data_IF_603632564098
#
_entry.id   IF_603632564098
#
_cell.length_a   1.000
_cell.length_b   1.000
_cell.length_c   1.000
_cell.angle_alpha   90.00
_cell.angle_beta   90.00
_cell.angle_gamma   90.00
#
_symmetry.space_group_name_H-M   'P 1'
#
loop_
_entity.id
_entity.type
_entity.pdbx_description
1 polymer ?
#
# COMPACT_ATOMS: atom_id res chain seq x y z
N UNK A 1 -17.27 53.00 -49.36
CA UNK A 1 -15.48 51.98 -49.94
C UNK A 1 -16.11 51.20 -48.37
N UNK A 2 -15.75 49.66 -49.01
CA UNK A 2 -16.02 48.75 -48.34
C UNK A 2 -14.74 48.12 -47.94
N UNK A 3 -14.09 48.33 -46.34
CA UNK A 3 -12.88 47.28 -45.90
C UNK A 3 -13.48 46.59 -44.72
N UNK A 4 -13.69 44.91 -45.42
CA UNK A 4 -13.34 44.30 -44.50
C UNK A 4 -12.09 44.24 -43.04
N UNK A 5 -12.15 44.06 -42.20
CA UNK A 5 -11.20 42.97 -41.53
C UNK A 5 -12.29 41.88 -40.53
N UNK A 6 -13.07 41.22 -40.65
CA UNK A 6 -12.03 39.26 -40.41
C UNK A 6 -11.61 39.35 -38.90
N UNK A 7 -12.13 38.57 -38.50
CA UNK A 7 -11.94 37.03 -37.53
C UNK A 7 -11.03 38.35 -36.02
N UNK A 8 -11.48 37.56 -35.29
CA UNK A 8 -10.76 36.39 -33.83
C UNK A 8 -11.70 35.82 -33.15
N UNK A 9 -12.48 34.68 -33.63
CA UNK A 9 -13.24 33.40 -32.99
C UNK A 9 -11.78 32.82 -32.54
N UNK A 10 -11.18 32.85 -31.32
CA UNK A 10 -10.22 31.99 -31.09
C UNK A 10 -10.87 31.31 -29.59
N UNK A 11 -11.74 30.80 -29.62
CA UNK A 11 -11.87 30.15 -28.10
C UNK A 11 -11.32 29.61 -27.66
N UNK A 12 -10.90 30.05 -26.45
CA UNK A 12 -10.16 29.37 -25.59
C UNK A 12 -10.39 28.14 -25.21
N UNK A 13 -9.92 26.79 -26.05
CA UNK A 13 -10.37 25.54 -25.27
C UNK A 13 -9.76 25.20 -24.12
N UNK A 14 -10.51 24.68 -23.21
CA UNK A 14 -10.33 24.55 -21.68
C UNK A 14 -9.03 23.57 -22.09
N UNK A 15 -7.48 23.97 -21.17
CA UNK A 15 -7.01 22.89 -21.20
C UNK A 15 -7.81 22.01 -19.22
N UNK A 16 -8.30 20.95 -19.68
CA UNK A 16 -9.02 20.55 -18.90
C UNK A 16 -7.32 19.60 -18.36
N UNK A 17 -6.36 19.93 -17.17
CA UNK A 17 -5.32 19.99 -16.56
C UNK A 17 -5.93 17.99 -16.53
N UNK A 18 -5.15 17.08 -16.73
CA UNK A 18 -5.22 15.69 -15.93
C UNK A 18 -5.22 16.20 -14.57
N UNK A 19 -6.32 15.40 -13.76
CA UNK A 19 -6.11 15.45 -12.98
C UNK A 19 -4.99 14.38 -12.09
N UNK A 20 -3.86 15.31 -11.92
CA UNK A 20 -3.23 14.69 -11.04
C UNK A 20 -3.54 13.98 -9.54
N UNK A 21 -3.21 13.31 -9.73
CA UNK A 21 -3.68 12.09 -8.72
C UNK A 21 -2.69 13.00 -7.30
N UNK A 22 -3.07 13.37 -6.38
CA UNK A 22 -2.36 13.96 -5.61
C UNK A 22 -1.44 12.88 -4.35
N UNK A 23 -0.39 12.89 -4.87
CA UNK A 23 0.19 11.73 -4.33
C UNK A 23 0.10 12.34 -2.46
N UNK A 24 -0.82 11.18 -2.16
CA UNK A 24 -1.03 11.04 -0.83
C UNK A 24 0.63 11.33 0.16
N UNK A 25 0.96 11.81 0.81
CA UNK A 25 2.15 11.85 1.88
C UNK A 25 2.61 10.60 2.34
N UNK A 26 3.85 9.92 1.30
CA UNK A 26 4.24 8.60 1.82
C UNK A 26 4.10 8.18 3.22
N UNK A 27 4.12 9.05 4.34
CA UNK A 27 3.68 8.62 6.33
C UNK A 27 2.34 7.91 6.10
N UNK A 28 1.54 9.20 5.61
CA UNK A 28 0.24 8.96 5.90
C UNK A 28 -0.49 7.53 4.65
N UNK A 29 -0.32 7.04 3.86
CA UNK A 29 0.06 6.16 3.58
C UNK A 29 0.86 5.13 4.03
N UNK A 30 1.63 5.01 4.49
CA UNK A 30 2.73 3.80 5.10
C UNK A 30 1.78 3.36 6.15
N UNK A 31 0.88 4.48 6.83
CA UNK A 31 0.11 4.48 8.48
C UNK A 31 -1.19 3.87 8.01
N UNK A 32 -1.56 3.72 6.71
CA UNK A 32 -2.96 2.96 6.53
C UNK A 32 -2.92 1.54 6.30
N UNK A 33 -1.35 1.37 5.54
CA UNK A 33 -0.36 0.56 5.44
C UNK A 33 -0.72 -0.86 6.25
N UNK A 34 -0.12 0.02 7.39
CA UNK A 34 0.06 -0.60 8.81
C UNK A 34 -1.78 -0.84 9.60
N UNK A 35 -2.26 -0.30 9.45
CA UNK A 35 -3.77 -0.33 10.17
C UNK A 35 -4.16 -1.69 9.39
N UNK A 36 -4.32 -1.46 7.97
CA UNK A 36 -5.04 -3.04 7.47
C UNK A 36 -4.61 -3.87 7.94
N UNK A 37 -2.73 -4.17 8.26
CA UNK A 37 -2.79 -5.05 8.42
C UNK A 37 -2.72 -5.72 9.72
N UNK A 38 -2.30 -4.67 10.71
CA UNK A 38 -3.08 -4.75 12.17
C UNK A 38 -4.55 -5.02 12.37
N UNK A 39 -5.28 -5.26 11.34
CA UNK A 39 -6.77 -5.39 11.18
C UNK A 39 -6.67 -7.22 11.17
N UNK A 40 -6.11 -7.47 9.57
CA UNK A 40 -6.07 -8.42 9.21
C UNK A 40 -5.77 -9.51 10.22
N UNK A 41 -4.45 -8.83 10.98
CA UNK A 41 -3.75 -9.95 11.41
C UNK A 41 -4.98 -10.50 13.03
N UNK A 42 -5.74 -8.83 13.28
CA UNK A 42 -6.51 -9.44 14.50
C UNK A 42 -7.43 -10.12 13.61
N UNK A 43 -8.14 -10.10 12.52
CA UNK A 43 -9.77 -10.95 12.19
C UNK A 43 -8.91 -12.22 12.14
N UNK A 44 -7.85 -12.40 11.00
CA UNK A 44 -7.57 -13.65 10.93
C UNK A 44 -7.16 -14.63 11.97
N UNK A 45 -6.03 -14.10 12.98
CA UNK A 45 -5.68 -15.16 13.79
C UNK A 45 -5.60 -14.69 15.32
N UNK A 46 -6.26 -13.22 15.73
CA UNK A 46 -6.97 -12.95 17.15
C UNK A 46 -5.60 -12.89 17.82
N UNK A 47 -4.25 -12.52 16.85
CA UNK A 47 -3.16 -11.82 18.08
C UNK A 47 -3.26 -10.70 18.26
N UNK A 48 -2.86 -10.39 19.62
CA UNK A 48 -2.80 -8.49 20.15
C UNK A 48 -1.30 -8.78 19.81
N UNK A 49 -1.32 -6.89 19.59
CA UNK A 49 -0.39 -5.79 19.16
C UNK A 49 1.31 -6.57 19.76
N UNK A 50 1.17 -6.70 20.74
CA UNK A 50 2.37 -7.02 21.64
C UNK A 50 2.99 -8.32 21.35
N UNK A 51 2.55 -9.42 20.35
CA UNK A 51 2.74 -10.68 19.67
C UNK A 51 3.75 -10.79 18.71
N UNK A 52 3.31 -9.73 18.09
CA UNK A 52 4.09 -9.47 16.46
C UNK A 52 4.65 -8.25 16.36
N UNK A 53 5.65 -8.22 14.79
CA UNK A 53 5.77 -6.56 14.25
C UNK A 53 5.84 -6.89 13.42
N UNK A 54 5.83 -5.66 12.40
CA UNK A 54 5.56 -5.57 10.66
C UNK A 54 6.56 -4.94 10.68
N UNK A 55 7.10 -5.19 9.53
CA UNK A 55 8.29 -4.70 8.89
C UNK A 55 8.13 -4.42 7.48
N UNK A 56 8.45 -3.66 6.58
CA UNK A 56 8.25 -3.10 5.13
C UNK A 56 9.64 -4.32 4.42
N UNK A 57 9.25 -4.96 3.81
CA UNK A 57 9.95 -5.97 2.84
C UNK A 57 10.16 -5.04 1.71
N UNK A 58 11.09 -4.15 1.29
CA UNK A 58 10.70 -3.63 0.27
C UNK A 58 10.85 -3.73 -0.96
N UNK A 59 10.13 -3.66 -2.02
CA UNK A 59 9.36 -3.99 -3.04
C UNK A 59 10.44 -3.75 -4.49
N UNK A 60 10.67 -4.49 -4.79
CA UNK A 60 11.77 -4.73 -6.18
C UNK A 60 11.16 -4.60 -6.78
N UNK A 61 9.58 -4.40 -7.47
CA UNK A 61 8.89 -4.45 -8.25
C UNK A 61 7.34 -4.27 -7.82
N UNK A 62 6.72 -3.25 -8.01
CA UNK A 62 5.16 -3.44 -7.97
C UNK A 62 4.55 -3.63 -7.11
N UNK A 63 4.51 -4.37 -6.02
CA UNK A 63 3.95 -4.74 -4.85
C UNK A 63 4.91 -4.58 -3.41
N UNK A 64 3.90 -3.92 -2.83
CA UNK A 64 4.39 -3.53 -0.86
C UNK A 64 4.55 -4.78 -0.13
N UNK A 65 6.10 -5.30 -0.46
CA UNK A 65 5.70 -6.37 0.81
C UNK A 65 5.73 -6.11 2.23
N UNK A 66 5.12 -6.65 3.20
CA UNK A 66 5.34 -6.18 4.85
C UNK A 66 5.66 -7.95 5.17
N UNK A 67 6.60 -8.02 6.14
CA UNK A 67 7.15 -8.86 6.87
C UNK A 67 5.53 -8.72 8.47
N UNK A 68 4.92 -9.67 8.33
CA UNK A 68 4.31 -9.87 10.01
C UNK A 68 5.28 -10.73 10.39
N UNK A 69 6.24 -10.37 11.42
CA UNK A 69 6.99 -11.20 12.33
C UNK A 69 6.19 -11.00 13.82
N UNK A 70 5.86 -12.76 14.16
CA UNK A 70 5.72 -13.40 15.25
C UNK A 70 6.95 -13.37 16.42
N UNK A 71 6.80 -12.68 17.24
CA UNK A 71 7.81 -12.36 18.47
C UNK A 71 8.22 -13.68 18.63
N UNK A 72 7.91 -14.68 19.29
CA UNK A 72 8.42 -15.80 19.63
C UNK A 72 9.51 -16.62 18.18
N UNK A 73 9.17 -16.62 16.99
CA UNK A 73 9.78 -16.89 16.03
C UNK A 73 11.19 -16.59 15.62
N UNK A 74 11.37 -15.31 16.44
CA UNK A 74 12.72 -14.75 16.57
C UNK A 74 13.21 -15.20 17.19
N UNK A 75 13.29 -15.73 18.26
CA UNK A 75 14.04 -16.62 19.60
C UNK A 75 14.33 -17.39 19.14
N UNK A 76 13.73 -18.35 18.09
CA UNK A 76 14.16 -20.13 17.78
C UNK A 76 14.54 -20.40 16.66
N UNK A 77 15.10 -21.23 16.21
CA UNK A 77 15.91 -20.83 14.19
C UNK A 77 14.91 -21.70 14.11
N UNK A 78 14.00 -22.62 14.08
CA UNK A 78 13.31 -23.46 13.70
C UNK A 78 12.35 -24.18 14.26
N UNK A 79 10.94 -23.45 14.95
CA UNK A 79 10.28 -24.33 15.83
C UNK A 79 9.72 -25.55 15.27
N UNK A 80 9.14 -26.45 16.01
CA UNK A 80 8.67 -27.76 15.33
C UNK A 80 7.26 -27.71 14.62
N UNK A 81 6.26 -26.51 14.87
CA UNK A 81 5.25 -26.53 13.96
C UNK A 81 5.18 -25.50 12.60
N UNK A 82 6.73 -24.90 12.30
CA UNK A 82 6.80 -24.48 11.69
C UNK A 82 7.21 -22.94 12.31
N UNK A 83 7.22 -21.53 11.40
CA UNK A 83 7.01 -20.22 11.76
C UNK A 83 5.61 -19.90 11.17
N UNK A 84 5.30 -18.70 12.59
CA UNK A 84 3.86 -18.27 12.52
C UNK A 84 3.61 -17.02 11.60
N UNK A 85 5.29 -16.37 11.53
CA UNK A 85 5.43 -15.37 11.25
C UNK A 85 5.26 -15.62 9.63
N UNK A 86 4.72 -14.30 8.38
CA UNK A 86 4.14 -14.57 7.30
C UNK A 86 4.70 -13.12 6.28
N UNK A 87 4.29 -13.04 5.35
CA UNK A 87 4.72 -12.09 4.45
C UNK A 87 2.93 -11.79 4.25
N UNK A 88 2.94 -10.37 3.78
CA UNK A 88 1.69 -9.71 3.18
C UNK A 88 1.72 -9.00 1.79
N UNK A 89 1.18 -9.21 0.63
CA UNK A 89 1.02 -7.88 0.26
C UNK A 89 -0.43 -7.26 0.18
N UNK A 90 -0.15 -5.84 0.05
CA UNK A 90 -0.79 -5.13 -0.53
C UNK A 90 -1.00 -4.49 -1.51
N UNK A 91 -2.43 -4.24 -1.71
CA UNK A 91 -2.91 -3.02 -2.87
C UNK A 91 -1.88 -1.74 -2.91
N UNK A 92 -1.77 -0.80 -4.21
CA UNK A 92 -1.12 0.15 -3.94
C UNK A 92 -1.97 1.40 -2.91
N UNK A 93 -3.27 1.06 -2.91
CA UNK A 93 -3.97 1.77 -2.44
C UNK A 93 -4.43 1.77 -0.72
N UNK A 94 -3.71 0.68 -0.43
CA UNK A 94 -3.39 0.52 1.05
C UNK A 94 -4.99 -0.38 1.56
N UNK A 95 -5.82 -0.82 0.96
CA UNK A 95 -7.21 -0.89 1.17
C UNK A 95 -7.73 -2.86 1.07
N UNK A 96 -6.80 -3.73 0.83
CA UNK A 96 -6.85 -4.63 0.82
C UNK A 96 -5.16 -5.80 0.79
N UNK A 97 -5.78 -6.59 0.93
CA UNK A 97 -4.66 -7.83 1.33
C UNK A 97 -4.56 -8.53 0.07
N UNK A 98 -3.55 -8.70 -0.87
CA UNK A 98 -3.82 -9.01 -2.23
C UNK A 98 -3.27 -10.57 -2.09
N UNK A 99 -2.41 -11.06 -1.28
CA UNK A 99 -1.31 -11.66 -1.24
C UNK A 99 -1.21 -12.18 0.56
N UNK A 100 -1.11 -13.31 1.25
CA UNK A 100 -0.72 -14.01 2.00
C UNK A 100 0.74 -15.53 1.90
N UNK A 101 1.69 -15.25 2.11
CA UNK A 101 2.76 -16.24 1.89
C UNK A 101 3.68 -16.92 3.50
N UNK A 102 3.06 -17.92 3.81
CA UNK A 102 3.83 -18.16 4.89
C UNK A 102 5.54 -18.77 4.95
N UNK A 103 6.29 -18.22 5.82
CA UNK A 103 7.81 -18.90 5.96
C UNK A 103 7.87 -20.15 6.22
N UNK A 104 8.94 -20.69 5.05
CA UNK A 104 8.96 -22.54 5.64
C UNK A 104 10.39 -22.42 6.39
#
# INVERSE_FOLDING_TARGET
>A
MRLFKLSWLLATLGFIAPACHGSEPGQARHERCLQLIEQHVEDSRGWDRTLYRIEEEGSGNSDRGFAVQYLDDLKVLLPRDGLRSFHVDVDPTCNEIVRETYYQ
#
